data_IF_285492790874
#
_entry.id   IF_285492790874
#
_cell.length_a   1.000
_cell.length_b   1.000
_cell.length_c   1.000
_cell.angle_alpha   90.00
_cell.angle_beta   90.00
_cell.angle_gamma   90.00
#
_symmetry.space_group_name_H-M   'P 1'
#
loop_
_entity.id
_entity.type
_entity.pdbx_description
1 polymer ?
#
# COMPACT_ATOMS: atom_id res chain seq x y z
N UNK A 1 43.03 25.55 -5.39
CA UNK A 1 42.00 26.26 -4.82
C UNK A 1 41.07 25.59 -4.13
N UNK A 2 41.32 25.36 -2.56
CA UNK A 2 40.80 24.57 -2.02
C UNK A 2 39.32 25.43 -1.15
N UNK A 3 38.60 24.46 -1.77
CA UNK A 3 36.53 24.77 -1.18
C UNK A 3 36.51 24.35 0.20
N UNK A 4 36.66 25.36 1.03
CA UNK A 4 36.38 25.04 2.94
C UNK A 4 35.51 24.89 2.83
N UNK A 5 34.48 23.63 4.11
CA UNK A 5 33.43 23.22 4.52
C UNK A 5 33.11 23.94 5.43
N UNK A 6 32.36 24.18 5.74
CA UNK A 6 31.60 25.33 7.48
C UNK A 6 30.74 23.78 8.03
N UNK A 7 31.08 23.30 9.35
CA UNK A 7 30.09 22.32 10.16
C UNK A 7 29.80 23.55 10.90
N UNK A 8 28.16 23.51 10.90
CA UNK A 8 27.66 24.22 12.20
C UNK A 8 26.71 23.18 12.85
N UNK A 9 27.32 22.74 14.19
CA UNK A 9 26.77 21.44 15.17
C UNK A 9 25.42 21.91 15.99
N UNK A 10 24.20 21.94 16.11
CA UNK A 10 23.28 21.78 16.85
C UNK A 10 23.09 20.40 17.87
N UNK A 11 23.07 20.01 19.03
CA UNK A 11 22.55 19.00 19.68
C UNK A 11 21.45 19.05 19.91
N UNK A 12 20.40 18.26 19.87
CA UNK A 12 19.29 17.76 19.91
C UNK A 12 18.64 16.17 19.78
N UNK A 13 17.94 16.09 20.73
CA UNK A 13 17.69 14.86 21.27
C UNK A 13 16.64 14.26 20.79
N UNK A 14 16.86 12.91 19.46
CA UNK A 14 15.77 12.29 19.50
C UNK A 14 16.58 11.09 18.03
N UNK A 15 17.07 9.83 18.58
CA UNK A 15 17.91 9.03 17.50
C UNK A 15 16.76 8.19 16.48
N UNK A 16 16.80 9.09 15.18
CA UNK A 16 16.88 8.12 14.53
C UNK A 16 17.18 9.11 12.82
N UNK A 17 17.93 8.73 11.82
CA UNK A 17 18.36 9.73 10.85
C UNK A 17 18.89 10.69 11.10
N UNK A 18 20.38 10.84 10.25
CA UNK A 18 21.19 12.03 9.77
C UNK A 18 21.13 11.99 8.59
N UNK A 19 20.72 13.14 7.81
CA UNK A 19 20.89 13.81 6.59
C UNK A 19 22.37 14.80 6.37
N UNK A 20 23.09 14.03 5.46
CA UNK A 20 24.22 14.81 4.62
C UNK A 20 23.50 14.77 3.52
N UNK A 21 24.14 16.39 2.82
CA UNK A 21 23.80 16.66 1.18
C UNK A 21 24.61 16.24 0.63
N UNK A 22 24.73 15.61 -0.19
CA UNK A 22 25.31 14.82 -1.66
C UNK A 22 24.09 15.79 -2.91
N UNK A 23 25.06 16.84 -3.83
CA UNK A 23 24.05 17.33 -5.05
C UNK A 23 24.51 15.84 -6.55
N UNK A 24 23.55 15.22 -6.64
CA UNK A 24 23.97 14.74 -7.94
C UNK A 24 22.97 14.95 -8.61
N UNK A 25 23.39 15.15 -10.25
CA UNK A 25 22.63 15.52 -11.42
C UNK A 25 21.17 14.63 -11.98
N UNK A 26 21.45 13.78 -11.42
CA UNK A 26 19.86 12.83 -11.31
C UNK A 26 18.79 12.40 -9.96
N UNK A 27 18.75 13.76 -8.92
CA UNK A 27 18.10 13.27 -7.93
C UNK A 27 16.58 13.02 -7.87
N UNK A 28 15.75 13.51 -8.96
CA UNK A 28 13.96 13.83 -8.47
C UNK A 28 13.58 12.09 -8.72
N UNK A 29 14.22 11.52 -9.86
CA UNK A 29 13.67 10.18 -9.75
C UNK A 29 13.59 9.59 -8.25
N UNK A 30 14.67 9.26 -7.96
CA UNK A 30 15.05 8.32 -6.36
C UNK A 30 14.58 8.78 -5.60
N UNK A 31 14.13 10.33 -5.84
CA UNK A 31 13.68 11.14 -4.18
C UNK A 31 12.31 11.15 -3.79
N UNK A 32 11.59 11.21 -5.26
CA UNK A 32 9.78 10.54 -4.99
C UNK A 32 9.94 9.29 -4.26
N UNK A 33 10.68 7.89 -4.94
CA UNK A 33 10.36 6.87 -4.85
C UNK A 33 10.72 6.22 -3.30
N UNK A 34 11.93 6.89 -2.75
CA UNK A 34 12.33 6.41 -1.41
C UNK A 34 11.39 7.32 -0.35
N UNK A 35 10.75 8.44 -0.88
CA UNK A 35 9.70 9.12 0.11
C UNK A 35 8.89 8.34 0.01
N UNK A 36 8.20 7.71 -0.92
CA UNK A 36 6.89 7.00 -0.53
C UNK A 36 6.99 5.67 0.07
N UNK A 37 8.63 4.91 -0.34
CA UNK A 37 8.62 3.44 0.32
C UNK A 37 8.80 3.86 1.84
N UNK A 38 9.15 4.82 2.48
CA UNK A 38 9.33 5.92 3.50
C UNK A 38 7.82 5.91 4.43
N UNK A 39 7.00 6.32 2.98
CA UNK A 39 5.71 6.58 3.70
C UNK A 39 4.33 5.47 3.54
N UNK A 40 3.83 5.28 4.66
CA UNK A 40 2.75 4.48 4.75
C UNK A 40 1.39 5.19 4.14
N UNK A 41 0.86 6.20 3.89
CA UNK A 41 0.05 6.99 3.12
C UNK A 41 0.33 6.96 1.97
N UNK A 42 1.51 6.81 1.41
CA UNK A 42 1.81 6.17 -0.23
C UNK A 42 1.30 5.36 -0.71
N UNK A 43 -0.23 5.45 -1.76
CA UNK A 43 -0.82 4.29 -2.13
C UNK A 43 -0.16 3.82 -3.28
N UNK A 44 0.39 4.64 -3.60
CA UNK A 44 0.79 4.45 -5.30
C UNK A 44 1.40 5.56 -5.84
N UNK A 45 2.99 5.21 -6.73
CA UNK A 45 3.47 6.47 -7.25
C UNK A 45 3.53 6.04 -8.51
N UNK A 46 3.44 6.42 -9.61
CA UNK A 46 4.03 6.36 -11.09
C UNK A 46 4.72 7.68 -11.68
N UNK A 47 5.75 7.55 -12.11
CA UNK A 47 6.45 8.46 -12.46
C UNK A 47 6.57 9.14 -14.01
N UNK A 48 6.84 10.31 -14.40
CA UNK A 48 6.97 11.04 -15.65
C UNK A 48 8.09 11.87 -15.45
N UNK A 49 8.28 12.22 -16.28
CA UNK A 49 9.51 13.42 -16.12
C UNK A 49 9.59 14.60 -14.98
N UNK A 50 8.26 15.21 -15.34
CA UNK A 50 8.49 16.48 -14.39
C UNK A 50 7.06 15.85 -13.21
N UNK A 51 6.19 14.99 -12.72
CA UNK A 51 5.43 14.30 -11.84
C UNK A 51 5.09 13.39 -11.12
N UNK A 52 5.22 13.58 -9.99
CA UNK A 52 4.76 11.91 -9.08
C UNK A 52 3.64 12.38 -8.90
N UNK A 53 3.07 11.45 -9.53
CA UNK A 53 1.52 10.78 -9.35
C UNK A 53 1.09 10.23 -8.41
N UNK A 54 0.03 10.46 -7.34
CA UNK A 54 -0.19 10.01 -5.78
C UNK A 54 -1.50 9.47 -5.80
N UNK A 55 -1.72 8.26 -5.42
CA UNK A 55 -3.23 7.82 -4.92
C UNK A 55 -3.89 8.36 -3.82
N UNK A 56 -3.36 9.17 -3.12
CA UNK A 56 -3.93 9.38 -1.71
C UNK A 56 -5.13 10.17 -1.81
N UNK A 57 -6.06 9.71 -1.07
CA UNK A 57 -7.04 10.23 -0.62
C UNK A 57 -6.75 11.43 0.26
N UNK A 58 -6.88 12.62 0.67
CA UNK A 58 -6.20 13.47 1.67
C UNK A 58 -5.52 12.96 2.46
N UNK A 59 -3.95 12.85 2.16
CA UNK A 59 -3.27 13.11 3.24
C UNK A 59 -3.32 14.37 4.12
N UNK A 60 -4.11 14.82 4.80
CA UNK A 60 -4.35 15.87 5.72
C UNK A 60 -3.17 16.29 6.45
N UNK A 61 -2.22 15.32 6.57
CA UNK A 61 -0.77 15.11 6.76
C UNK A 61 0.14 15.56 6.06
N UNK A 62 0.37 16.72 5.30
CA UNK A 62 2.06 16.41 4.49
C UNK A 62 2.84 16.68 5.32
N UNK A 63 3.56 15.18 5.46
CA UNK A 63 4.73 14.99 6.47
C UNK A 63 6.14 15.66 5.69
N UNK A 64 6.11 16.31 4.76
CA UNK A 64 7.54 16.49 3.83
C UNK A 64 7.76 18.08 4.93
N UNK A 65 8.81 18.67 5.53
CA UNK A 65 9.44 19.54 5.12
C UNK A 65 10.18 19.73 3.97
N UNK A 66 10.30 20.05 3.24
CA UNK A 66 11.10 19.90 2.09
C UNK A 66 11.30 21.32 1.43
N UNK A 67 12.77 21.75 1.17
CA UNK A 67 13.01 23.04 0.56
C UNK A 67 12.92 23.05 -1.14
N UNK A 68 12.41 21.74 -1.58
CA UNK A 68 12.13 21.71 -3.36
C UNK A 68 10.99 21.41 -3.40
N UNK A 69 10.26 22.20 -4.10
CA UNK A 69 9.00 22.16 -5.37
C UNK A 69 8.81 21.37 -5.64
N UNK A 70 7.96 19.98 -4.88
CA UNK A 70 7.94 18.67 -5.26
C UNK A 70 6.08 19.21 -5.40
N UNK A 71 5.67 19.02 -7.08
CA UNK A 71 4.03 19.15 -7.65
C UNK A 71 3.56 17.68 -7.57
N UNK A 72 2.52 17.47 -6.19
CA UNK A 72 2.18 16.05 -6.39
C UNK A 72 0.65 16.10 -7.58
N UNK A 73 0.42 15.45 -7.58
CA UNK A 73 -0.64 15.33 -8.90
C UNK A 73 -1.84 14.02 -8.69
N UNK A 74 -3.37 14.46 -8.08
CA UNK A 74 -4.11 13.39 -7.77
C UNK A 74 -4.38 12.84 -8.99
N UNK A 75 -4.57 11.10 -9.52
CA UNK A 75 -4.99 10.44 -10.94
C UNK A 75 -6.02 10.83 -11.45
N UNK A 76 -7.44 11.20 -9.93
CA UNK A 76 -8.33 11.07 -10.71
C UNK A 76 -9.01 12.32 -11.37
N UNK A 77 -7.66 13.01 -10.85
CA UNK A 77 -7.81 14.78 -11.85
C UNK A 77 -7.34 14.45 -13.38
N UNK A 78 -6.59 13.22 -13.48
CA UNK A 78 -5.97 12.79 -15.33
C UNK A 78 -7.23 11.94 -15.70
N UNK A 79 -7.75 10.89 -15.04
CA UNK A 79 -8.66 10.07 -15.54
C UNK A 79 -10.01 10.93 -15.71
N UNK A 80 -10.37 12.00 -15.62
CA UNK A 80 -11.91 12.52 -15.66
C UNK A 80 -11.79 12.65 -16.91
N UNK A 81 -11.33 11.94 -18.34
CA UNK A 81 -11.19 12.11 -19.83
C UNK A 81 -11.30 10.79 -20.43
N UNK A 82 -11.53 9.40 -20.24
CA UNK A 82 -11.70 8.68 -20.68
C UNK A 82 -13.15 7.64 -20.17
N UNK A 83 -14.21 7.69 -20.18
CA UNK A 83 -15.54 6.85 -20.23
C UNK A 83 -15.40 5.78 -19.42
N UNK A 84 -14.80 5.65 -18.32
CA UNK A 84 -14.56 4.07 -17.44
C UNK A 84 -15.63 3.90 -16.69
N UNK A 85 -17.24 4.33 -17.29
CA UNK A 85 -18.31 4.54 -16.71
C UNK A 85 -19.08 2.98 -16.58
N UNK A 86 -18.62 2.15 -17.60
CA UNK A 86 -18.75 0.62 -17.05
C UNK A 86 -18.63 -0.05 -15.72
N UNK A 87 -19.81 -0.45 -14.96
CA UNK A 87 -19.14 -1.33 -14.00
C UNK A 87 -18.60 -2.43 -14.07
N UNK A 88 -18.31 -2.50 -15.02
CA UNK A 88 -17.57 -4.08 -15.42
C UNK A 88 -16.14 -3.64 -15.99
N UNK A 89 -15.69 -2.54 -15.94
CA UNK A 89 -14.30 -2.39 -16.56
C UNK A 89 -13.89 -1.25 -15.14
N UNK A 90 -12.45 -1.35 -14.75
CA UNK A 90 -11.83 -0.80 -14.18
C UNK A 90 -10.92 0.10 -14.70
N UNK A 91 -10.08 1.11 -14.19
CA UNK A 91 -8.59 1.74 -14.46
C UNK A 91 -7.55 0.83 -14.11
N UNK A 92 -6.82 0.61 -15.00
CA UNK A 92 -5.64 0.19 -14.65
C UNK A 92 -4.71 0.95 -14.69
N UNK A 93 -3.78 0.94 -13.72
CA UNK A 93 -2.84 1.90 -13.51
C UNK A 93 -1.26 1.47 -13.75
N UNK A 94 -0.97 0.34 -14.41
CA UNK A 94 -0.24 0.03 -15.16
C UNK A 94 0.09 0.95 -16.84
N UNK A 95 -1.00 0.95 -17.05
CA UNK A 95 -1.29 1.51 -17.86
C UNK A 95 -2.03 2.79 -18.44
N UNK A 96 -2.73 2.99 -17.85
CA UNK A 96 -3.74 4.26 -17.59
C UNK A 96 -4.83 3.64 -18.37
N UNK A 97 -5.51 2.58 -18.64
CA UNK A 97 -6.37 2.44 -19.16
C UNK A 97 -7.67 1.90 -19.06
N UNK A 98 -8.89 1.82 -19.70
CA UNK A 98 -10.12 1.12 -19.00
C UNK A 98 -10.58 -0.18 -19.22
N UNK A 99 -9.63 -1.19 -18.00
CA UNK A 99 -9.42 -2.51 -18.59
C UNK A 99 -10.87 -2.99 -17.73
N UNK A 100 -11.17 -4.49 -19.02
CA UNK A 100 -12.35 -5.34 -17.97
C UNK A 100 -12.07 -6.30 -16.95
N UNK A 101 -12.80 -6.38 -16.11
CA UNK A 101 -13.19 -7.53 -14.66
C UNK A 101 -12.87 -8.52 -15.78
N UNK A 102 -12.23 -9.55 -15.34
CA UNK A 102 -12.03 -11.08 -14.85
C UNK A 102 -13.60 -11.70 -15.22
N UNK A 103 -13.80 -12.74 -15.28
CA UNK A 103 -15.20 -13.32 -15.36
C UNK A 103 -14.81 -13.66 -13.52
N UNK A 104 -16.56 -12.98 -13.21
CA UNK A 104 -16.36 -13.06 -11.41
C UNK A 104 -15.40 -12.50 -10.81
N UNK A 105 -15.31 -11.39 -11.26
CA UNK A 105 -14.57 -10.33 -10.49
C UNK A 105 -15.64 -9.05 -10.90
N UNK A 106 -15.88 -8.23 -9.84
CA UNK A 106 -16.62 -6.99 -9.84
C UNK A 106 -15.88 -5.95 -9.52
N UNK A 107 -16.34 -4.75 -10.16
CA UNK A 107 -15.39 -3.54 -9.86
C UNK A 107 -17.09 -3.01 -8.85
N UNK A 108 -16.55 -1.91 -7.60
CA UNK A 108 -17.15 -1.14 -7.12
C UNK A 108 -17.21 0.38 -7.20
N UNK A 109 -18.29 1.13 -7.35
CA UNK A 109 -18.26 2.76 -7.78
C UNK A 109 -17.73 3.50 -6.47
N UNK A 110 -17.16 2.43 -5.62
CA UNK A 110 -16.24 3.97 -4.43
C UNK A 110 -15.07 3.50 -4.61
N UNK A 111 -14.33 2.43 -5.22
CA UNK A 111 -13.05 2.11 -5.96
C UNK A 111 -13.15 1.81 -7.50
N UNK A 112 -12.43 2.44 -8.25
CA UNK A 112 -12.09 2.69 -9.58
C UNK A 112 -11.25 1.32 -10.36
N UNK A 113 -10.42 1.25 -9.46
CA UNK A 113 -9.04 0.98 -9.94
C UNK A 113 -8.65 -0.83 -9.58
N UNK A 114 -9.38 -1.50 -9.30
CA UNK A 114 -9.52 -2.85 -9.09
C UNK A 114 -10.60 -3.30 -8.95
N UNK A 115 -10.90 -4.60 -9.02
CA UNK A 115 -11.65 -5.45 -9.49
C UNK A 115 -12.00 -6.41 -8.23
N UNK A 116 -13.04 -6.90 -7.51
CA UNK A 116 -12.47 -7.88 -6.11
C UNK A 116 -13.70 -9.47 -6.37
N UNK A 117 -12.95 -9.95 -5.86
CA UNK A 117 -13.82 -11.48 -5.97
C UNK A 117 -13.68 -11.75 -4.44
N UNK A 118 -14.82 -12.21 -3.49
CA UNK A 118 -14.58 -12.99 -2.63
C UNK A 118 -14.53 -14.41 -2.84
N UNK A 119 -14.17 -15.86 -2.40
CA UNK A 119 -14.36 -16.68 -2.51
C UNK A 119 -15.38 -17.55 -1.67
N UNK A 120 -15.95 -18.45 -1.94
CA UNK A 120 -16.71 -19.18 -0.79
C UNK A 120 -15.81 -19.84 0.35
N UNK A 121 -14.99 -20.64 -0.01
CA UNK A 121 -13.86 -21.27 1.08
C UNK A 121 -13.07 -20.37 1.74
N UNK A 122 -12.73 -20.25 3.12
CA UNK A 122 -11.75 -19.78 3.73
C UNK A 122 -10.34 -20.65 4.02
N UNK A 123 -9.40 -20.10 3.94
CA UNK A 123 -8.08 -20.80 4.15
C UNK A 123 -7.22 -20.38 5.23
N UNK A 124 -6.22 -21.50 5.14
CA UNK A 124 -4.87 -20.15 5.77
C UNK A 124 -4.14 -19.74 4.52
N UNK A 125 -3.10 -18.85 5.26
CA UNK A 125 -2.38 -17.57 3.97
C UNK A 125 -1.83 -17.94 2.83
N UNK A 126 -1.70 -19.38 2.49
CA UNK A 126 -0.71 -20.16 1.88
C UNK A 126 -1.51 -20.43 1.03
N UNK A 127 -2.97 -20.80 1.21
CA UNK A 127 -3.58 -21.65 0.26
C UNK A 127 -4.53 -20.56 0.03
N UNK A 128 -4.83 -19.11 0.56
CA UNK A 128 -5.36 -18.48 0.26
C UNK A 128 -4.89 -17.56 -1.14
N UNK A 129 -3.27 -17.02 -1.12
CA UNK A 129 -2.69 -16.80 -1.82
C UNK A 129 -2.80 -17.45 -2.87
N UNK A 130 -2.44 -18.80 -3.35
CA UNK A 130 -2.46 -19.80 -4.08
C UNK A 130 -3.76 -20.15 -5.03
N UNK A 131 -5.01 -19.79 -3.91
CA UNK A 131 -6.13 -19.69 -4.44
C UNK A 131 -6.84 -18.04 -5.91
N UNK A 132 -6.01 -17.22 -5.09
CA UNK A 132 -6.06 -15.91 -5.81
C UNK A 132 -5.15 -15.80 -7.04
N UNK A 133 -4.03 -16.89 -6.59
CA UNK A 133 -2.84 -16.84 -8.12
C UNK A 133 -3.64 -17.98 -9.48
N UNK A 134 -4.52 -18.69 -8.98
CA UNK A 134 -5.09 -19.48 -9.62
C UNK A 134 -5.95 -18.99 -10.73
N UNK A 135 -6.44 -17.52 -10.36
CA UNK A 135 -7.00 -16.57 -10.46
C UNK A 135 -6.78 -15.65 -11.49
N UNK A 136 -5.12 -15.78 -11.50
CA UNK A 136 -4.68 -14.27 -12.39
C UNK A 136 -4.88 -13.20 -10.97
N UNK A 137 -4.67 -13.44 -10.50
CA UNK A 137 -4.93 -12.32 -9.01
C UNK A 137 -4.05 -12.63 -8.17
N UNK A 138 -4.13 -11.72 -6.95
CA UNK A 138 -3.67 -11.59 -5.46
C UNK A 138 -4.59 -11.30 -4.62
N UNK A 139 -3.88 -11.81 -3.44
CA UNK A 139 -4.46 -11.21 -2.17
C UNK A 139 -4.87 -10.15 -2.14
N UNK A 140 -5.90 -9.25 -1.97
CA UNK A 140 -6.21 -7.97 -1.40
C UNK A 140 -5.12 -6.94 -0.79
N UNK A 141 -4.84 -5.95 -1.47
CA UNK A 141 -3.77 -4.59 -1.53
C UNK A 141 -4.59 -3.44 -0.89
N UNK A 142 -5.26 -3.47 -0.05
CA UNK A 142 -5.85 -2.24 0.22
C UNK A 142 -5.28 -0.86 0.65
N UNK A 143 -4.63 -0.31 -0.11
CA UNK A 143 -3.81 1.11 0.32
C UNK A 143 -4.37 2.21 0.47
N UNK A 144 -5.39 2.57 0.27
CA UNK A 144 -6.16 3.92 0.72
C UNK A 144 -7.12 3.77 1.94
N UNK A 145 -7.89 4.71 2.15
CA UNK A 145 -8.53 4.23 3.65
C UNK A 145 -10.35 4.27 2.79
N UNK A 146 -10.68 4.66 1.91
CA UNK A 146 -11.63 4.44 0.94
C UNK A 146 -11.45 2.56 0.73
N UNK A 147 -10.59 1.98 -0.02
CA UNK A 147 -10.53 0.97 -0.48
C UNK A 147 -10.92 0.16 0.76
N UNK A 148 -9.51 -0.07 1.84
CA UNK A 148 -9.90 -0.49 3.38
C UNK A 148 -11.01 -0.30 3.82
N UNK A 149 -11.92 0.65 3.50
CA UNK A 149 -13.55 0.97 4.31
C UNK A 149 -14.28 0.26 3.51
N UNK A 150 -14.41 0.29 1.94
CA UNK A 150 -15.22 -0.44 1.28
C UNK A 150 -14.90 -2.03 1.23
N UNK A 151 -13.75 -2.47 1.50
CA UNK A 151 -13.31 -3.83 1.50
C UNK A 151 -14.00 -4.69 2.70
N UNK A 152 -14.04 -3.29 3.63
CA UNK A 152 -14.49 -4.07 5.05
C UNK A 152 -16.34 -4.11 5.34
N UNK A 153 -16.69 -3.02 4.46
CA UNK A 153 -18.32 -2.96 4.46
C UNK A 153 -18.86 -4.09 3.38
N UNK A 154 -18.09 -4.37 2.28
CA UNK A 154 -18.75 -5.76 1.03
C UNK A 154 -17.87 -6.99 2.54
N UNK A 155 -16.97 -6.91 2.88
CA UNK A 155 -16.76 -8.67 3.16
C UNK A 155 -15.88 -8.29 4.93
N UNK A 156 -15.77 -7.71 5.42
CA UNK A 156 -15.33 -7.72 6.84
C UNK A 156 -16.57 -8.00 7.58
N UNK A 157 -17.84 -7.36 7.71
CA UNK A 157 -18.84 -7.82 8.86
C UNK A 157 -18.92 -9.50 9.04
N UNK A 158 -18.49 -10.08 8.69
CA UNK A 158 -18.50 -11.69 8.94
C UNK A 158 -17.25 -12.38 9.19
N UNK A 159 -15.94 -12.11 9.12
CA UNK A 159 -14.80 -12.11 8.85
C UNK A 159 -13.66 -11.28 8.76
N UNK A 160 -12.52 -11.80 9.52
CA UNK A 160 -11.25 -11.49 8.90
C UNK A 160 -11.05 -11.44 7.63
N UNK A 161 -9.98 -11.09 6.85
CA UNK A 161 -10.15 -10.76 5.31
C UNK A 161 -8.46 -11.25 5.11
N UNK A 162 -8.00 -11.88 4.46
CA UNK A 162 -6.28 -12.04 4.42
C UNK A 162 -5.92 -10.92 3.16
N UNK A 163 -4.85 -10.45 3.90
CA UNK A 163 -3.99 -8.97 2.77
C UNK A 163 -2.93 -9.66 2.68
N UNK A 164 -2.35 -9.58 0.83
CA UNK A 164 -1.36 -9.97 0.30
C UNK A 164 0.03 -8.86 0.87
N UNK A 165 0.68 -9.36 2.65
CA UNK A 165 1.67 -9.19 3.50
C UNK A 165 1.94 -10.18 4.30
N UNK A 166 3.36 -10.64 3.90
CA UNK A 166 3.60 -11.16 5.18
C UNK A 166 5.57 -10.87 5.04
N UNK A 167 5.50 -11.31 6.70
CA UNK A 167 7.06 -11.09 7.31
C UNK A 167 7.78 -12.36 7.05
N UNK A 168 8.98 -12.34 7.27
CA UNK A 168 9.24 -14.16 7.79
C UNK A 168 10.25 -13.77 9.01
N UNK A 169 11.09 -12.19 8.84
CA UNK A 169 11.73 -12.59 10.17
C UNK A 169 11.16 -11.23 10.84
N UNK A 170 11.76 -11.21 12.63
CA UNK A 170 11.01 -9.94 13.56
C UNK A 170 11.85 -8.76 13.07
N UNK A 171 12.89 -8.98 12.61
CA UNK A 171 13.44 -7.09 11.85
C UNK A 171 12.76 -6.84 10.80
N UNK A 172 11.56 -7.78 9.74
CA UNK A 172 11.01 -7.39 8.57
C UNK A 172 9.86 -6.13 9.19
N UNK A 173 9.33 -5.38 8.11
CA UNK A 173 8.47 -5.06 8.00
C UNK A 173 7.30 -5.70 7.12
N UNK A 174 5.83 -5.17 7.47
CA UNK A 174 4.97 -5.54 6.20
C UNK A 174 4.84 -4.46 5.27
N UNK A 175 5.38 -5.28 4.05
CA UNK A 175 5.41 -4.23 2.66
C UNK A 175 4.13 -5.08 1.87
N UNK A 176 3.83 -3.65 1.26
CA UNK A 176 3.27 -4.57 -0.25
C UNK A 176 4.26 -4.86 -1.36
N UNK A 177 4.00 -5.53 -2.02
CA UNK A 177 4.89 -6.48 -3.55
C UNK A 177 5.45 -5.01 -4.07
N UNK A 178 5.21 -4.19 -4.48
CA UNK A 178 6.42 -2.67 -4.74
C UNK A 178 7.09 -2.11 -3.99
N UNK A 179 7.22 -2.83 -2.75
CA UNK A 179 8.07 -2.37 -1.51
C UNK A 179 7.37 -1.36 -0.60
N UNK A 180 6.72 -0.78 -0.82
CA UNK A 180 5.94 0.57 0.19
C UNK A 180 5.75 -0.34 1.53
N UNK A 181 5.79 0.50 2.59
CA UNK A 181 4.91 0.30 3.99
C UNK A 181 3.57 -0.19 3.83
N UNK A 182 3.34 -1.11 4.30
CA UNK A 182 1.69 -1.61 5.14
C UNK A 182 1.80 -0.48 6.05
N UNK A 183 0.41 0.32 6.09
CA UNK A 183 0.03 1.61 7.33
C UNK A 183 -1.34 0.89 7.32
N UNK A 184 -2.13 1.77 8.28
CA UNK A 184 -3.17 1.62 8.64
C UNK A 184 -3.52 0.56 9.62
N UNK A 185 -2.72 0.36 10.48
CA UNK A 185 -2.59 -0.89 11.51
C UNK A 185 -3.97 0.04 12.69
N UNK A 186 -4.39 -0.74 13.25
CA UNK A 186 -4.99 -0.67 14.88
C UNK A 186 -4.39 -0.70 15.82
N UNK A 187 -4.49 0.02 17.02
CA UNK A 187 -3.47 0.26 17.98
C UNK A 187 -2.78 -0.49 18.35
N UNK A 188 -1.49 -0.22 18.86
CA UNK A 188 -0.20 -0.92 19.06
C UNK A 188 -0.22 -2.32 17.82
N UNK A 189 -0.97 -2.13 16.86
CA UNK A 189 -0.42 -3.31 15.54
C UNK A 189 0.42 -2.61 14.95
N UNK A 190 1.54 -3.78 14.51
CA UNK A 190 1.91 -5.07 14.36
C UNK A 190 2.15 -5.64 15.91
N UNK A 191 1.82 -6.29 16.72
CA UNK A 191 2.24 -6.60 17.61
C UNK A 191 3.31 -8.39 18.31
N UNK A 192 2.85 -8.89 17.21
CA UNK A 192 3.72 -10.19 17.33
C UNK A 192 2.59 -10.75 18.57
N UNK A 193 2.14 -11.45 18.79
CA UNK A 193 1.10 -11.52 19.60
C UNK A 193 1.33 -12.95 20.14
N UNK A 194 1.64 -13.28 21.29
CA UNK A 194 2.54 -14.42 22.09
C UNK A 194 3.31 -15.48 21.28
N UNK A 195 4.23 -14.18 20.64
CA UNK A 195 5.69 -14.68 20.02
C UNK A 195 7.03 -15.10 20.70
N UNK A 196 7.06 -14.36 22.23
CA UNK A 196 7.71 -14.38 23.30
C UNK A 196 9.10 -14.29 22.21
N UNK A 197 9.24 -13.68 21.60
CA UNK A 197 10.71 -13.74 21.17
C UNK A 197 11.22 -13.84 19.91
N UNK A 198 10.08 -15.34 18.96
CA UNK A 198 9.87 -15.72 18.09
C UNK A 198 8.71 -14.93 17.22
N UNK A 199 8.64 -15.51 15.81
CA UNK A 199 8.07 -14.33 14.79
C UNK A 199 6.61 -15.68 14.89
N UNK A 200 5.58 -15.38 15.49
CA UNK A 200 4.47 -16.13 15.21
C UNK A 200 3.13 -15.47 14.80
N UNK A 201 3.01 -13.82 14.56
CA UNK A 201 2.06 -13.79 13.52
C UNK A 201 3.24 -13.14 12.48
N UNK A 202 2.51 -13.64 11.01
CA UNK A 202 3.62 -13.13 10.46
C UNK A 202 2.81 -12.57 9.01
N UNK A 203 1.60 -12.85 8.81
CA UNK A 203 0.97 -12.33 8.09
C UNK A 203 -0.56 -11.30 8.97
N UNK A 204 -0.68 -10.45 7.84
CA UNK A 204 -1.99 -9.55 8.19
C UNK A 204 -3.18 -9.61 7.61
N UNK A 205 -4.03 -9.60 8.23
CA UNK A 205 -5.65 -9.21 8.29
C UNK A 205 -6.20 -8.08 7.90
N UNK A 206 -7.35 -7.91 7.43
CA UNK A 206 -8.36 -6.74 7.55
C UNK A 206 -9.48 -7.15 8.07
N UNK A 207 -9.66 -6.09 9.81
CA UNK A 207 -10.88 -6.22 10.07
C UNK A 207 -11.18 -4.41 10.96
N UNK A 208 -12.45 -4.61 10.09
CA UNK A 208 -12.81 -3.09 10.90
C UNK A 208 -12.24 -2.41 10.31
N UNK A 209 -11.92 -2.06 8.87
CA UNK A 209 -10.89 -1.32 8.14
C UNK A 209 -9.88 -0.58 8.82
N UNK A 210 -9.09 -1.76 9.61
CA UNK A 210 -7.90 -1.82 9.60
C UNK A 210 -7.18 -2.89 9.55
N UNK A 211 -5.74 -2.95 9.81
CA UNK A 211 -4.85 -4.36 9.88
C UNK A 211 -4.44 -4.26 11.37
N UNK A 212 -4.59 -5.93 11.89
CA UNK A 212 -3.49 -6.83 12.68
C UNK A 212 -2.70 -7.50 11.83
N UNK A 213 -1.63 -8.13 12.83
CA UNK A 213 -0.78 -9.49 12.07
C UNK A 213 -1.46 -10.61 12.98
N UNK A 214 -1.62 -11.65 12.52
CA UNK A 214 -2.06 -13.41 12.75
C UNK A 214 -1.12 -13.96 12.39
N UNK A 215 -1.16 -15.16 12.71
CA UNK A 215 -0.51 -16.58 12.51
C UNK A 215 -1.11 -16.88 11.24
N UNK A 216 0.18 -17.37 10.29
CA UNK A 216 -0.38 -17.56 8.64
C UNK A 216 -1.35 -18.91 8.65
N UNK A 217 -1.51 -19.64 9.84
CA UNK A 217 -1.85 -20.79 10.12
C UNK A 217 -3.09 -20.84 10.28
N UNK A 218 -4.21 -19.87 10.65
CA UNK A 218 -5.49 -19.49 10.87
C UNK A 218 -6.86 -19.58 9.48
N UNK A 219 -7.03 -19.73 9.94
CA UNK A 219 -8.61 -20.04 8.43
C UNK A 219 -9.26 -18.57 8.30
N UNK A 220 -8.99 -17.92 7.37
CA UNK A 220 -9.99 -16.49 6.88
C UNK A 220 -10.13 -16.52 5.82
N UNK A 221 -11.16 -15.18 5.75
CA UNK A 221 -11.75 -14.98 4.41
C UNK A 221 -10.85 -14.93 3.63
N UNK A 222 -11.15 -15.60 2.27
CA UNK A 222 -9.94 -15.08 0.63
C UNK A 222 -10.95 -14.04 0.02
N UNK A 223 -10.25 -12.75 -0.08
CA UNK A 223 -10.36 -11.66 -0.79
C UNK A 223 -9.72 -12.13 -2.29
N UNK A 224 -10.00 -12.14 -3.35
CA UNK A 224 -9.17 -11.61 -4.30
C UNK A 224 -9.21 -10.44 -5.17
N UNK A 225 -7.88 -9.61 -5.42
CA UNK A 225 -8.24 -8.50 -6.38
C UNK A 225 -7.21 -8.53 -7.57
N UNK A 226 -8.12 -8.08 -8.59
CA UNK A 226 -7.28 -7.95 -10.02
C UNK A 226 -7.28 -6.10 -10.05
N UNK A 227 -5.68 -5.77 -10.43
CA UNK A 227 -5.28 -4.42 -11.24
C UNK A 227 -4.43 -3.90 -12.05
#
# INVERSE_FOLDING_TARGET
>A
MDSKYTILNFAITDQTWQISSIKLENSDLITCLTKCQTNYYCSFVQLNSTHCNMFSENATKSLIPSLEKITYRRIDKIIQVQNCSDENKFISLNNYSCVQCPPNFKKYSKFHFACYRKLDTNANFINAKLNCAHLKAFLIRPKSDIERSLLNELFGNSSEIWVDSQIKSLNETFRWNDGTKVGGFTGHEPNNMNGNGALHENSIVLENGLFSDVPESFIRAVVCQFS
#
